data_IF_688644536171
#
_entry.id   IF_688644536171
#
_cell.length_a   1.000
_cell.length_b   1.000
_cell.length_c   1.000
_cell.angle_alpha   90.00
_cell.angle_beta   90.00
_cell.angle_gamma   90.00
#
_symmetry.space_group_name_H-M   'P 1'
#
loop_
_entity.id
_entity.type
_entity.pdbx_description
1 polymer ?
#
# COMPACT_ATOMS: atom_id res chain seq x y z
N UNK A 1 31.98 13.07 -3.66
CA UNK A 1 33.10 12.29 -2.32
C UNK A 1 34.43 12.23 -2.97
N UNK A 2 34.29 10.98 -3.89
CA UNK A 2 35.79 10.73 -4.60
C UNK A 2 36.34 11.58 -5.07
N UNK A 3 35.95 12.54 -5.80
CA UNK A 3 36.58 13.77 -6.71
C UNK A 3 37.21 14.79 -5.84
N UNK A 4 36.92 14.48 -3.93
CA UNK A 4 37.16 16.18 -3.69
C UNK A 4 38.80 15.99 -3.07
N UNK A 5 39.12 14.43 -3.37
CA UNK A 5 40.65 13.95 -2.50
C UNK A 5 41.86 14.72 -3.40
N UNK A 6 42.76 15.94 -3.29
CA UNK A 6 43.34 16.39 -2.97
C UNK A 6 44.37 15.74 -2.54
N UNK A 7 45.72 15.13 -3.61
CA UNK A 7 46.60 14.52 -2.40
C UNK A 7 47.64 15.20 -2.14
N UNK A 8 47.85 15.41 -0.81
CA UNK A 8 48.67 16.22 0.16
C UNK A 8 47.77 17.00 0.68
N UNK A 9 47.23 17.10 1.13
CA UNK A 9 46.52 18.27 1.49
C UNK A 9 44.88 17.34 3.12
N UNK A 10 44.95 18.15 4.09
CA UNK A 10 43.95 17.58 4.97
C UNK A 10 42.49 17.68 4.56
N UNK A 11 41.52 16.44 4.65
CA UNK A 11 40.28 16.13 4.44
C UNK A 11 39.49 16.86 4.83
N UNK A 12 39.63 17.96 6.27
CA UNK A 12 38.77 19.19 6.64
C UNK A 12 39.63 20.53 5.92
N UNK A 13 40.36 20.02 5.09
CA UNK A 13 41.25 21.52 3.66
C UNK A 13 40.07 21.50 2.51
N UNK A 14 39.38 20.24 1.98
CA UNK A 14 39.21 20.26 1.08
C UNK A 14 37.68 19.48 0.90
N UNK A 15 37.22 18.83 1.94
CA UNK A 15 35.95 18.27 2.17
C UNK A 15 35.03 19.95 2.19
N UNK A 16 34.24 19.89 1.22
CA UNK A 16 33.27 20.70 0.92
C UNK A 16 31.79 20.39 1.67
N UNK A 17 30.87 21.07 2.84
CA UNK A 17 29.66 20.49 3.34
C UNK A 17 28.90 20.19 2.23
N UNK A 18 28.23 19.11 2.21
CA UNK A 18 27.26 18.51 1.06
C UNK A 18 25.97 19.12 2.08
N UNK A 19 25.20 19.99 0.97
CA UNK A 19 23.70 19.97 1.25
C UNK A 19 23.09 19.22 0.45
N UNK A 20 21.48 18.64 1.29
CA UNK A 20 21.13 17.76 0.33
C UNK A 20 19.64 18.19 0.95
N UNK A 21 18.59 18.56 -0.38
CA UNK A 21 17.44 19.12 -0.20
C UNK A 21 16.06 17.60 -0.61
N UNK A 22 15.72 16.81 0.35
CA UNK A 22 14.83 15.51 -0.11
C UNK A 22 13.58 16.04 0.21
N UNK A 23 12.77 16.24 -0.94
CA UNK A 23 11.31 15.96 -1.16
C UNK A 23 10.83 14.97 -1.23
N UNK A 24 9.22 15.17 -0.25
CA UNK A 24 8.55 13.59 0.32
C UNK A 24 6.78 14.40 -0.54
N UNK A 25 6.48 13.37 -1.34
CA UNK A 25 5.31 13.92 -1.71
C UNK A 25 4.23 12.73 -1.52
N UNK A 26 4.86 12.19 -0.05
CA UNK A 26 3.82 11.26 0.66
C UNK A 26 3.25 12.09 1.95
N UNK A 27 1.71 11.57 2.22
CA UNK A 27 1.82 11.94 3.92
C UNK A 27 1.13 10.61 4.41
N UNK A 28 1.30 9.91 5.64
CA UNK A 28 1.48 8.80 6.05
C UNK A 28 -0.33 9.12 6.63
N UNK A 29 -0.88 8.25 6.01
CA UNK A 29 -2.29 8.31 6.18
C UNK A 29 -2.58 7.69 7.61
N UNK A 30 -1.56 6.86 7.90
CA UNK A 30 -2.18 6.39 9.13
C UNK A 30 -1.01 7.16 10.68
N UNK A 31 -0.24 8.18 10.36
CA UNK A 31 0.43 8.52 10.90
C UNK A 31 0.34 10.44 11.13
N UNK A 32 -0.68 10.83 11.50
CA UNK A 32 -1.07 12.07 11.14
C UNK A 32 0.06 13.16 12.07
N UNK A 33 1.00 12.43 12.71
CA UNK A 33 2.23 13.48 13.00
C UNK A 33 2.96 14.07 11.41
N UNK A 34 3.65 14.72 11.69
CA UNK A 34 4.87 15.42 10.94
C UNK A 34 6.08 14.41 11.25
N UNK A 35 6.39 13.38 10.07
CA UNK A 35 7.45 13.10 10.25
C UNK A 35 8.99 14.11 10.17
N UNK A 36 9.72 14.66 10.76
CA UNK A 36 10.73 15.46 10.94
C UNK A 36 12.04 14.87 10.90
N UNK A 37 11.90 13.54 11.56
CA UNK A 37 13.27 13.53 12.21
C UNK A 37 13.84 11.97 10.89
N UNK A 38 14.45 12.14 10.31
CA UNK A 38 15.44 10.48 9.61
C UNK A 38 16.61 10.58 9.61
N UNK A 39 16.72 8.94 9.37
CA UNK A 39 18.13 8.12 9.95
C UNK A 39 18.34 7.49 8.52
N UNK A 40 19.29 7.71 8.06
CA UNK A 40 19.82 6.79 6.73
C UNK A 40 20.36 5.41 7.33
N UNK A 41 20.24 4.25 6.91
CA UNK A 41 20.19 2.96 7.61
C UNK A 41 20.87 2.12 6.42
N UNK A 42 21.47 1.84 6.15
CA UNK A 42 22.25 0.09 5.21
C UNK A 42 21.38 -1.04 5.61
N UNK A 43 21.55 -1.82 5.13
CA UNK A 43 20.51 -2.68 4.88
C UNK A 43 20.73 -4.16 5.81
N UNK A 44 22.41 -3.83 6.61
CA UNK A 44 22.69 -4.47 7.74
C UNK A 44 22.13 -3.81 9.21
N UNK A 45 21.15 -2.70 8.70
CA UNK A 45 20.75 -1.93 10.15
C UNK A 45 21.92 -1.04 10.95
N UNK A 46 22.74 -0.79 9.81
CA UNK A 46 24.06 0.34 10.79
C UNK A 46 23.41 1.46 9.93
N UNK A 47 23.48 2.26 11.36
CA UNK A 47 22.91 3.63 10.90
C UNK A 47 24.01 4.82 10.29
N UNK A 48 24.11 5.27 10.04
CA UNK A 48 24.71 6.42 9.04
C UNK A 48 25.57 7.39 10.17
N UNK A 49 26.81 7.20 10.41
CA UNK A 49 27.63 8.75 11.50
C UNK A 49 28.56 9.09 11.23
N UNK A 50 28.33 10.08 11.34
CA UNK A 50 29.97 11.13 10.87
C UNK A 50 29.66 12.01 9.64
N UNK A 51 28.63 12.11 8.85
CA UNK A 51 28.72 12.57 7.45
C UNK A 51 28.64 13.60 7.37
N UNK A 52 29.42 14.53 6.12
CA UNK A 52 29.61 15.85 5.99
C UNK A 52 28.08 16.56 5.40
N UNK A 53 27.34 15.73 5.49
CA UNK A 53 25.93 16.03 4.67
C UNK A 53 24.80 16.41 5.27
N UNK A 54 24.41 17.42 5.41
CA UNK A 54 23.27 18.01 5.81
C UNK A 54 22.01 18.25 4.80
N UNK A 55 20.80 17.25 5.60
CA UNK A 55 20.22 17.04 4.78
C UNK A 55 18.84 18.14 5.43
N UNK A 56 17.89 18.16 4.44
CA UNK A 56 16.68 19.07 4.82
C UNK A 56 15.43 18.41 4.12
N UNK A 57 14.59 18.08 4.90
CA UNK A 57 13.34 17.17 4.61
C UNK A 57 12.17 18.38 4.35
N UNK A 58 11.63 17.81 3.23
CA UNK A 58 10.17 18.88 3.14
C UNK A 58 9.47 17.98 2.15
N UNK A 59 8.11 18.27 3.15
CA UNK A 59 7.05 17.96 2.98
C UNK A 59 6.10 18.55 1.95
N UNK A 60 5.95 18.31 0.70
CA UNK A 60 5.47 18.85 -0.50
C UNK A 60 4.24 18.99 -0.04
N UNK A 61 3.03 18.08 0.56
CA UNK A 61 1.35 18.69 0.54
C UNK A 61 1.09 19.68 1.44
N UNK A 62 2.21 19.71 2.35
CA UNK A 62 1.83 20.83 3.08
C UNK A 62 1.95 22.51 2.28
N UNK A 63 2.11 22.23 1.20
CA UNK A 63 2.38 23.84 0.25
C UNK A 63 1.27 23.94 0.18
N UNK A 64 0.05 23.07 -0.23
CA UNK A 64 -1.02 23.48 -0.38
C UNK A 64 -2.43 24.16 0.76
N UNK A 65 -1.39 23.81 2.02
CA UNK A 65 -2.52 24.63 2.96
C UNK A 65 -1.93 26.12 3.39
N UNK A 66 -0.62 26.08 3.17
CA UNK A 66 -0.08 27.50 3.05
C UNK A 66 -0.54 28.54 2.26
N UNK A 67 -0.83 27.33 0.69
CA UNK A 67 -1.31 28.36 -0.13
C UNK A 67 -2.94 28.78 0.04
N UNK A 68 -3.54 27.73 0.74
CA UNK A 68 -5.17 28.48 1.14
C UNK A 68 -4.82 29.42 2.13
N UNK A 69 -4.17 29.41 3.29
CA UNK A 69 -4.05 30.38 3.54
C UNK A 69 -3.40 31.91 3.26
N UNK A 70 -2.01 31.95 2.53
CA UNK A 70 -1.22 32.69 2.18
C UNK A 70 -2.01 33.91 1.00
N UNK A 71 -2.43 32.60 0.40
CA UNK A 71 -2.86 33.09 -1.07
C UNK A 71 -1.24 33.16 -1.76
N UNK A 72 -1.32 32.43 -3.37
CA UNK A 72 -0.18 32.71 -3.81
C UNK A 72 0.71 33.31 -4.10
N UNK A 73 -0.29 35.27 -4.53
CA UNK A 73 0.50 36.09 -4.91
C UNK A 73 1.26 36.67 -3.23
N UNK A 74 1.35 35.90 -2.20
CA UNK A 74 1.67 36.49 -1.35
C UNK A 74 3.18 35.70 -0.74
N UNK A 75 3.42 34.22 -1.34
CA UNK A 75 4.47 33.24 -1.33
C UNK A 75 5.55 34.15 -1.56
N UNK A 76 6.39 33.22 -0.72
CA UNK A 76 7.65 33.38 -0.70
C UNK A 76 8.52 32.70 -3.08
N UNK A 77 9.52 33.21 -2.81
CA UNK A 77 10.04 32.49 -4.25
C UNK A 77 10.57 31.03 -3.66
N UNK A 78 10.82 30.61 -2.71
CA UNK A 78 10.99 29.09 -1.92
C UNK A 78 9.51 28.61 -1.67
N UNK A 79 8.72 29.25 -1.68
CA UNK A 79 7.10 28.73 -0.91
C UNK A 79 6.25 28.22 -2.68
N UNK A 80 6.72 29.39 -3.65
CA UNK A 80 6.45 28.95 -4.82
C UNK A 80 6.85 28.35 -5.86
N UNK A 81 8.06 27.95 -5.39
CA UNK A 81 9.10 27.10 -6.52
C UNK A 81 8.38 25.52 -5.75
N UNK A 82 8.38 24.91 -4.35
CA UNK A 82 7.21 24.42 -3.71
C UNK A 82 6.03 23.97 -4.06
N UNK A 83 5.57 25.02 -4.07
CA UNK A 83 4.13 24.75 -4.80
C UNK A 83 3.89 24.21 -6.29
N UNK A 84 5.17 24.74 -7.50
CA UNK A 84 5.21 24.63 -8.53
C UNK A 84 5.81 22.88 -8.81
N UNK A 85 6.94 22.25 -7.87
CA UNK A 85 7.06 21.01 -7.39
C UNK A 85 6.02 20.13 -7.90
N UNK A 86 4.96 20.88 -6.38
CA UNK A 86 3.86 20.09 -6.16
C UNK A 86 2.70 19.67 -7.07
N UNK A 87 2.51 20.70 -7.40
CA UNK A 87 1.34 20.82 -8.74
C UNK A 87 0.99 21.47 -9.68
N UNK A 88 2.63 21.38 -10.20
CA UNK A 88 2.89 22.06 -11.41
C UNK A 88 2.52 23.36 -11.55
N UNK A 89 2.54 24.22 -13.25
CA UNK A 89 2.93 25.06 -13.48
C UNK A 89 1.37 24.98 -13.91
N UNK A 90 0.33 25.85 -13.17
CA UNK A 90 -1.20 25.73 -13.74
C UNK A 90 -1.62 27.27 -13.90
N UNK A 91 -2.80 27.55 -14.18
CA UNK A 91 -3.52 29.13 -14.95
C UNK A 91 -2.81 30.26 -13.47
N UNK A 92 -3.20 29.50 -12.13
CA UNK A 92 -3.04 30.81 -11.77
C UNK A 92 -1.56 31.36 -11.27
N UNK A 93 -0.66 30.31 -11.64
CA UNK A 93 0.96 30.51 -11.59
C UNK A 93 1.31 31.29 -12.76
N UNK A 94 0.65 31.06 -13.56
CA UNK A 94 1.07 32.00 -15.41
C UNK A 94 0.45 33.23 -14.99
N UNK A 95 -0.56 33.73 -14.29
CA UNK A 95 -0.73 34.46 -14.02
C UNK A 95 -0.41 36.05 -13.46
N UNK A 96 1.21 34.93 -12.52
CA UNK A 96 2.28 35.77 -11.65
C UNK A 96 3.39 36.26 -12.52
N UNK A 97 3.20 36.36 -13.50
CA UNK A 97 4.28 36.51 -14.21
C UNK A 97 5.13 37.25 -13.82
N UNK A 98 5.06 38.16 -12.97
CA UNK A 98 6.18 38.98 -12.13
C UNK A 98 6.98 38.46 -11.03
N UNK A 99 6.90 37.11 -11.12
CA UNK A 99 8.11 36.00 -10.68
C UNK A 99 9.20 35.19 -10.84
N UNK A 100 10.38 36.01 -10.56
CA UNK A 100 11.44 35.74 -11.54
C UNK A 100 11.62 34.22 -10.77
N UNK A 101 11.19 33.36 -9.82
CA UNK A 101 11.14 31.73 -9.82
C UNK A 101 10.38 30.93 -11.04
N UNK A 102 9.48 31.65 -11.21
CA UNK A 102 8.45 30.99 -12.04
C UNK A 102 8.77 31.07 -13.51
N UNK A 103 9.66 31.90 -14.12
CA UNK A 103 10.60 32.05 -15.26
C UNK A 103 11.65 30.84 -15.60
N UNK A 104 12.52 30.66 -14.42
CA UNK A 104 13.22 30.15 -13.99
C UNK A 104 12.79 28.49 -13.80
N UNK A 105 11.59 28.29 -13.36
CA UNK A 105 11.50 27.32 -13.58
C UNK A 105 10.35 26.55 -14.95
N UNK A 106 9.78 27.66 -15.94
CA UNK A 106 9.10 27.16 -17.00
C UNK A 106 10.43 27.07 -17.50
N UNK A 107 11.88 27.77 -17.97
CA UNK A 107 12.89 27.36 -18.64
C UNK A 107 13.71 26.19 -17.78
N UNK A 108 13.68 25.34 -17.15
CA UNK A 108 13.91 24.36 -16.36
C UNK A 108 12.54 22.96 -16.75
N UNK A 109 11.78 23.59 -16.97
CA UNK A 109 10.98 22.58 -17.81
C UNK A 109 11.01 22.24 -19.01
N UNK A 110 10.77 23.58 -19.89
CA UNK A 110 11.18 23.52 -21.42
C UNK A 110 12.88 22.59 -21.80
N UNK A 111 13.58 22.54 -21.11
CA UNK A 111 15.01 22.13 -21.73
C UNK A 111 14.62 20.75 -20.46
N UNK A 112 14.16 20.22 -19.92
CA UNK A 112 13.80 19.07 -19.33
C UNK A 112 12.72 18.63 -20.53
N UNK A 113 11.84 19.41 -21.33
CA UNK A 113 10.92 18.94 -22.62
C UNK A 113 11.84 18.72 -23.60
N UNK A 114 12.97 19.12 -24.00
CA UNK A 114 13.68 19.26 -24.96
C UNK A 114 14.76 18.21 -25.12
N UNK A 115 15.33 17.83 -24.17
CA UNK A 115 16.30 16.91 -23.33
C UNK A 115 15.74 15.63 -23.83
N UNK A 116 15.98 15.30 -24.73
CA UNK A 116 15.70 13.21 -24.94
C UNK A 116 16.03 12.45 -23.06
N UNK A 117 16.86 12.27 -23.09
CA UNK A 117 17.69 11.59 -22.03
C UNK A 117 17.23 11.90 -20.91
N UNK A 118 17.16 13.27 -20.59
CA UNK A 118 16.44 13.55 -19.11
C UNK A 118 14.87 12.87 -19.53
N UNK A 119 14.34 12.96 -20.01
CA UNK A 119 12.97 12.30 -20.57
C UNK A 119 13.02 10.98 -19.98
N UNK A 120 14.02 9.92 -21.31
CA UNK A 120 13.81 8.38 -21.24
C UNK A 120 14.54 8.19 -19.70
N UNK A 121 15.26 8.71 -18.74
CA UNK A 121 15.63 8.30 -17.46
C UNK A 121 14.59 8.65 -16.68
N UNK A 122 13.26 9.70 -17.06
CA UNK A 122 12.16 9.76 -15.86
C UNK A 122 11.10 8.68 -16.65
N UNK A 123 11.02 8.36 -18.10
CA UNK A 123 10.18 7.43 -18.16
C UNK A 123 10.41 6.13 -17.65
N UNK A 124 11.79 5.75 -17.72
CA UNK A 124 12.06 4.72 -17.25
C UNK A 124 11.90 4.60 -15.39
N UNK A 125 12.19 5.64 -15.32
CA UNK A 125 11.71 5.61 -13.57
C UNK A 125 10.45 5.18 -13.31
N UNK A 126 9.30 6.06 -14.23
CA UNK A 126 7.89 6.16 -13.68
C UNK A 126 7.27 4.41 -14.21
N UNK A 127 7.69 4.21 -15.46
CA UNK A 127 7.00 2.82 -15.52
C UNK A 127 7.78 1.58 -14.67
N UNK A 128 8.89 2.17 -13.96
CA UNK A 128 9.48 0.92 -12.86
C UNK A 128 8.31 0.61 -11.63
N UNK A 129 8.06 2.45 -11.60
CA UNK A 129 7.35 2.36 -10.26
C UNK A 129 5.97 2.12 -10.73
N UNK A 130 5.41 1.82 -11.91
CA UNK A 130 3.88 1.39 -12.45
C UNK A 130 3.95 0.17 -12.09
N UNK A 131 5.37 -0.39 -12.71
CA UNK A 131 5.55 -2.27 -12.65
C UNK A 131 5.69 -2.62 -11.55
N UNK A 132 5.95 -1.81 -10.13
CA UNK A 132 6.40 -2.44 -9.05
C UNK A 132 4.83 -2.24 -8.51
N UNK A 133 4.14 -1.21 -8.91
CA UNK A 133 2.70 -0.71 -8.34
C UNK A 133 2.05 -1.87 -8.69
N UNK A 134 2.05 -1.97 -10.16
CA UNK A 134 1.29 -3.15 -10.71
C UNK A 134 1.60 -4.94 -10.10
N UNK A 135 2.56 -4.76 -9.55
CA UNK A 135 3.26 -6.38 -9.24
C UNK A 135 3.12 -6.38 -7.76
N UNK A 136 2.67 -5.18 -6.36
CA UNK A 136 2.28 -5.33 -5.56
C UNK A 136 0.63 -5.33 -5.64
N UNK A 137 0.57 -5.04 -6.76
CA UNK A 137 -1.47 -5.50 -6.87
C UNK A 137 -1.96 -6.66 -7.32
N UNK A 138 -1.04 -7.30 -8.01
CA UNK A 138 -1.01 -8.80 -8.29
C UNK A 138 -0.99 -9.88 -7.22
N UNK A 139 -0.19 -9.61 -6.46
CA UNK A 139 0.29 -10.48 -5.05
C UNK A 139 -1.01 -9.90 -4.55
N UNK A 140 -1.16 -8.78 -4.04
CA UNK A 140 -2.93 -8.79 -3.41
C UNK A 140 -3.86 -9.18 -3.76
N UNK A 141 -3.76 -9.06 -5.31
CA UNK A 141 -5.32 -9.68 -5.71
C UNK A 141 -4.89 -11.46 -5.76
N UNK A 142 -3.95 -12.25 -5.72
CA UNK A 142 -4.00 -13.19 -5.82
C UNK A 142 -3.95 -14.37 -4.35
N UNK A 143 -3.28 -13.01 -3.44
CA UNK A 143 -3.73 -13.30 -1.87
C UNK A 143 -5.12 -13.06 -1.32
N UNK A 144 -5.67 -12.13 -2.20
CA UNK A 144 -7.38 -12.31 -2.25
C UNK A 144 -8.31 -13.53 -2.45
N UNK A 145 -7.98 -14.02 -3.50
CA UNK A 145 -8.42 -15.08 -4.11
C UNK A 145 -8.02 -16.34 -3.30
N UNK A 146 -6.59 -16.46 -3.18
CA UNK A 146 -6.60 -17.90 -2.18
C UNK A 146 -6.97 -17.96 -1.53
N UNK A 147 -7.21 -16.39 -0.30
CA UNK A 147 -8.05 -16.34 1.15
C UNK A 147 -9.27 -16.85 1.09
N UNK A 148 -9.82 -16.05 -0.04
CA UNK A 148 -11.61 -16.82 -0.57
C UNK A 148 -11.42 -18.10 -0.88
N UNK A 149 -10.60 -18.89 -1.27
CA UNK A 149 -10.79 -20.18 -1.62
C UNK A 149 -10.67 -20.98 -0.87
N UNK A 150 -9.31 -20.62 -0.27
CA UNK A 150 -9.53 -21.39 1.54
C UNK A 150 -10.80 -21.23 2.30
N UNK A 151 -11.56 -19.99 2.68
CA UNK A 151 -12.52 -19.53 3.12
C UNK A 151 -13.52 -20.82 2.87
N UNK A 152 -13.57 -20.54 1.47
CA UNK A 152 -14.91 -20.96 0.89
C UNK A 152 -14.57 -22.53 1.19
N UNK A 153 -13.40 -23.12 0.91
CA UNK A 153 -13.05 -24.82 1.33
C UNK A 153 -13.93 -24.77 2.72
N UNK A 154 -12.60 -24.37 4.00
CA UNK A 154 -13.11 -24.32 5.87
C UNK A 154 -14.54 -23.92 6.02
N UNK A 155 -15.28 -23.08 5.11
CA UNK A 155 -16.72 -23.03 5.49
C UNK A 155 -17.67 -24.24 5.27
N UNK A 156 -17.39 -24.79 3.61
CA UNK A 156 -17.54 -25.62 3.44
C UNK A 156 -17.67 -26.73 4.25
N UNK A 157 -16.29 -27.21 4.95
CA UNK A 157 -16.05 -28.32 5.79
C UNK A 157 -16.57 -28.42 7.14
N UNK A 158 -16.86 -26.91 7.43
CA UNK A 158 -17.26 -26.75 8.90
C UNK A 158 -18.82 -26.59 8.93
N UNK A 159 -19.37 -26.52 7.36
CA UNK A 159 -20.93 -26.42 7.44
C UNK A 159 -21.44 -28.46 7.37
N UNK A 160 -20.70 -28.61 6.61
CA UNK A 160 -20.54 -29.89 6.35
C UNK A 160 -20.38 -31.20 7.57
N UNK A 161 -19.92 -30.65 8.92
CA UNK A 161 -19.84 -31.05 9.73
C UNK A 161 -20.38 -30.85 10.79
N UNK A 162 -20.88 -29.55 11.34
CA UNK A 162 -22.11 -29.29 11.73
C UNK A 162 -23.44 -29.95 11.22
N UNK A 163 -23.98 -29.74 10.23
CA UNK A 163 -25.05 -31.00 9.18
C UNK A 163 -25.27 -32.09 10.06
N UNK A 164 -23.94 -32.97 10.09
CA UNK A 164 -23.93 -34.05 10.41
C UNK A 164 -24.31 -34.48 11.78
N UNK A 165 -23.59 -33.64 12.74
CA UNK A 165 -24.10 -33.67 13.97
C UNK A 165 -25.35 -33.27 14.36
N UNK A 166 -25.98 -32.11 13.64
CA UNK A 166 -27.26 -32.18 14.09
C UNK A 166 -28.16 -33.11 13.45
N UNK A 167 -28.06 -33.84 12.91
CA UNK A 167 -28.49 -35.33 12.14
C UNK A 167 -28.47 -36.34 12.41
N UNK A 168 -27.08 -36.67 13.03
CA UNK A 168 -26.92 -37.34 14.45
C UNK A 168 -27.51 -37.08 15.67
N UNK A 169 -28.07 -36.49 16.13
CA UNK A 169 -28.42 -35.61 17.17
C UNK A 169 -30.08 -35.69 17.41
N UNK A 170 -30.69 -35.30 15.79
CA UNK A 170 -31.93 -35.45 15.46
C UNK A 170 -32.84 -36.98 15.67
N UNK A 171 -31.98 -38.17 15.18
CA UNK A 171 -31.96 -39.42 14.87
C UNK A 171 -32.13 -40.02 16.02
N UNK A 172 -30.62 -39.76 16.97
CA UNK A 172 -30.49 -40.92 18.10
C UNK A 172 -30.66 -40.09 19.56
N UNK A 173 -30.68 -38.81 19.57
CA UNK A 173 -30.59 -38.17 20.60
C UNK A 173 -29.33 -38.15 21.30
N UNK A 174 -27.68 -38.26 20.77
CA UNK A 174 -26.54 -38.34 20.83
C UNK A 174 -26.28 -37.17 20.31
N UNK A 175 -25.14 -36.57 20.88
CA UNK A 175 -24.14 -35.60 20.49
C UNK A 175 -22.90 -35.46 20.58
N UNK A 176 -22.07 -36.00 19.75
CA UNK A 176 -21.03 -36.62 19.88
C UNK A 176 -19.88 -35.62 18.65
N UNK A 177 -19.88 -34.44 18.98
CA UNK A 177 -18.84 -33.59 18.21
C UNK A 177 -17.67 -33.61 17.51
N UNK A 178 -16.98 -34.32 18.89
CA UNK A 178 -15.75 -34.84 18.72
C UNK A 178 -15.07 -36.38 17.93
N UNK A 179 -16.24 -37.40 17.99
CA UNK A 179 -16.50 -38.47 17.01
C UNK A 179 -16.30 -37.83 15.31
N UNK A 180 -17.53 -37.17 15.17
CA UNK A 180 -17.82 -36.66 13.62
C UNK A 180 -16.86 -35.86 13.25
N UNK A 181 -15.95 -34.70 14.02
CA UNK A 181 -14.67 -34.39 13.66
C UNK A 181 -14.02 -35.00 13.19
N UNK A 182 -13.38 -36.10 13.59
CA UNK A 182 -12.13 -37.04 13.56
C UNK A 182 -13.10 -37.84 11.89
N UNK A 183 -14.05 -37.87 11.42
CA UNK A 183 -14.16 -38.45 10.18
C UNK A 183 -14.03 -37.72 9.30
N UNK A 184 -13.43 -38.42 7.77
CA UNK A 184 -13.36 -37.90 6.22
C UNK A 184 -14.33 -37.78 5.76
N UNK A 185 -14.36 -36.77 5.00
CA UNK A 185 -15.35 -36.54 4.00
C UNK A 185 -15.78 -37.93 2.91
N UNK A 186 -15.67 -38.70 2.85
CA UNK A 186 -16.55 -40.13 2.41
C UNK A 186 -17.58 -40.48 3.71
N UNK A 187 -17.00 -40.59 4.95
CA UNK A 187 -17.22 -40.86 6.11
C UNK A 187 -18.76 -40.14 6.09
N UNK A 188 -18.38 -38.72 6.06
CA UNK A 188 -19.71 -37.82 5.96
C UNK A 188 -20.65 -37.65 5.26
N UNK A 189 -20.25 -38.62 3.81
CA UNK A 189 -21.30 -38.65 2.98
C UNK A 189 -21.84 -39.82 3.08
N UNK A 190 -21.46 -40.56 3.63
CA UNK A 190 -22.18 -41.75 3.95
C UNK A 190 -23.11 -41.83 5.12
N UNK A 191 -22.68 -40.93 6.52
CA UNK A 191 -23.84 -40.99 7.45
C UNK A 191 -25.26 -40.58 6.84
N UNK A 192 -25.16 -39.91 6.00
CA UNK A 192 -26.70 -39.38 5.66
C UNK A 192 -27.09 -40.49 4.59
N UNK A 193 -26.50 -41.16 3.96
CA UNK A 193 -27.44 -42.25 3.18
C UNK A 193 -27.82 -43.19 4.38
N UNK A 194 -27.05 -43.78 5.47
CA UNK A 194 -27.15 -44.75 6.47
C UNK A 194 -28.48 -44.12 7.55
N UNK A 195 -28.45 -42.85 7.17
CA UNK A 195 -29.67 -42.10 8.46
C UNK A 195 -30.99 -42.55 7.57
N UNK A 196 -30.74 -41.93 6.23
CA UNK A 196 -31.92 -42.04 4.87
C UNK A 196 -32.24 -43.19 4.24
N UNK A 197 -31.61 -44.30 5.14
CA UNK A 197 -31.66 -45.53 3.93
C UNK A 197 -32.90 -45.98 4.06
N UNK A 198 -33.87 -46.07 4.93
CA UNK A 198 -35.58 -46.10 4.56
C UNK A 198 -36.20 -45.63 5.76
N UNK A 199 -37.40 -44.65 5.91
CA UNK A 199 -38.65 -45.06 6.16
C UNK A 199 -39.46 -44.29 4.93
N UNK A 200 -40.07 -45.13 4.04
CA UNK A 200 -41.66 -44.61 3.08
C UNK A 200 -41.12 -42.94 2.63
N UNK A 201 -41.21 -42.47 1.47
CA UNK A 201 -40.69 -40.84 1.70
C UNK A 201 -41.58 -40.57 1.69
N UNK A 202 -42.89 -40.80 1.51
CA UNK A 202 -44.35 -40.54 1.94
C UNK A 202 -44.74 -40.00 3.15
N UNK A 203 -43.80 -40.83 4.15
CA UNK A 203 -44.04 -40.96 5.43
C UNK A 203 -43.36 -39.78 6.09
N UNK A 204 -42.05 -39.11 5.46
CA UNK A 204 -41.14 -38.06 5.55
C UNK A 204 -41.57 -36.84 5.16
N UNK A 205 -42.48 -36.88 3.88
CA UNK A 205 -43.39 -35.64 3.57
C UNK A 205 -44.45 -35.17 4.45
N UNK A 206 -45.41 -36.12 4.69
CA UNK A 206 -46.78 -36.05 5.89
C UNK A 206 -46.05 -35.86 7.12
N UNK A 207 -44.89 -35.91 7.84
CA UNK A 207 -44.27 -35.58 9.02
C UNK A 207 -44.01 -34.03 8.46
N UNK A 208 -43.45 -33.14 7.54
CA UNK A 208 -42.91 -32.37 7.14
C UNK A 208 -44.01 -30.95 6.96
N UNK A 209 -45.53 -31.78 5.99
CA UNK A 209 -46.13 -30.86 6.26
C UNK A 209 -47.15 -30.68 7.45
N UNK A 210 -47.12 -31.72 8.69
CA UNK A 210 -47.73 -31.21 9.72
C UNK A 210 -46.87 -30.88 10.92
N UNK A 211 -46.11 -30.04 10.45
CA UNK A 211 -44.89 -29.36 11.26
C UNK A 211 -45.51 -27.23 10.58
N UNK A 212 -46.16 -27.04 11.41
CA UNK A 212 -46.39 -25.48 11.41
C UNK A 212 -46.11 -24.90 12.69
N UNK A 213 -45.69 -23.32 11.96
CA UNK A 213 -44.94 -22.40 12.99
C UNK A 213 -45.56 -21.96 14.53
#
# INVERSE_FOLDING_TARGET
LASQKEKGKDYTETAHPVYQIIFIDDIDKDNLKLIDTYRSINDEGMVEKYNLTTRSYVQLPYINIIRKQKGLKRMTGIELALYIFKNGIDNDIIGLTDQGVINIMKKKLEKFNEEAELRDMYYKRDLNRAANESEKQEIYEKGLAEGRAEGEIKGFAKGALKENIDLIEARYGIRDDEWVSSLNIKQLKEIKKIIFEEVVYEKFKQRIEEIHE
#
